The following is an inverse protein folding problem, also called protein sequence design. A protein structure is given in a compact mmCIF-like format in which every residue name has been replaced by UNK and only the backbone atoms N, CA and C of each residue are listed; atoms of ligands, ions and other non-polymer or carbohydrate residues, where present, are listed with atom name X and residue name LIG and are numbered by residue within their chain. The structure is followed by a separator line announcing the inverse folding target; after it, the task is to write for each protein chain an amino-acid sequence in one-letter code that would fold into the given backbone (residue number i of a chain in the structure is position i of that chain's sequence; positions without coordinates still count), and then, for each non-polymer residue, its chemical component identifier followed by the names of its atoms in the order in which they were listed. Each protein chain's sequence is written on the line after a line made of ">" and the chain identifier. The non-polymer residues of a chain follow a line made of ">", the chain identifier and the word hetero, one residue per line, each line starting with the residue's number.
data_IF_633085514992
#
_entry.id   IF_633085514992
#
_cell.length_a   1.000
_cell.length_b   1.000
_cell.length_c   1.000
_cell.angle_alpha   90.00
_cell.angle_beta   90.00
_cell.angle_gamma   90.00
#
_symmetry.space_group_name_H-M   'P 1'
#
loop_
_entity.id
_entity.type
_entity.pdbx_description
1 polymer ?
#
# COMPACT_ATOMS: atom_id res chain seq x y z
N UNK A 1 49.39 -2.97 68.72
CA UNK A 1 48.60 -2.26 68.64
C UNK A 1 47.15 -3.41 69.03
N UNK A 2 46.23 -3.56 69.82
CA UNK A 2 45.13 -4.39 70.54
C UNK A 2 44.68 -4.46 69.75
N UNK A 3 44.14 -6.16 68.95
CA UNK A 3 43.09 -6.02 68.41
C UNK A 3 41.74 -5.85 68.82
N UNK A 4 41.79 -5.93 70.08
CA UNK A 4 40.20 -5.60 70.72
C UNK A 4 39.72 -4.15 71.29
N UNK A 5 40.54 -3.20 70.61
CA UNK A 5 40.13 -1.84 71.07
C UNK A 5 38.76 -1.36 70.41
N UNK A 6 37.67 -0.83 71.10
CA UNK A 6 36.24 -0.85 70.57
C UNK A 6 36.38 0.30 69.39
N UNK A 7 37.03 1.87 69.72
CA UNK A 7 37.36 2.46 68.77
C UNK A 7 37.79 2.07 67.35
N UNK A 8 38.71 1.33 67.08
CA UNK A 8 39.22 0.80 65.84
C UNK A 8 38.37 -0.55 65.15
N UNK A 9 37.83 -0.86 65.68
CA UNK A 9 36.42 -1.77 65.45
C UNK A 9 35.46 -0.81 64.70
N UNK A 10 35.08 0.65 65.36
CA UNK A 10 33.68 1.27 65.09
C UNK A 10 34.11 2.11 63.73
N UNK A 11 35.47 2.51 63.47
CA UNK A 11 36.00 2.74 62.29
C UNK A 11 35.94 2.02 61.08
N UNK A 12 36.41 0.45 61.25
CA UNK A 12 36.31 -0.12 60.46
C UNK A 12 34.72 -0.68 59.49
N UNK A 13 33.86 -0.34 60.66
CA UNK A 13 32.36 -0.75 60.66
C UNK A 13 31.70 0.22 59.71
N UNK A 14 32.49 1.92 60.07
CA UNK A 14 32.11 2.98 59.45
C UNK A 14 32.32 3.00 58.01
N UNK A 15 33.83 2.68 57.68
CA UNK A 15 34.50 2.39 56.41
C UNK A 15 33.74 1.61 55.75
N UNK A 16 33.48 0.08 55.92
CA UNK A 16 32.57 -0.50 55.03
C UNK A 16 31.31 -0.53 54.76
N UNK A 17 30.66 0.56 55.48
CA UNK A 17 29.02 1.13 55.37
C UNK A 17 29.45 2.21 54.60
N UNK A 18 30.19 3.23 54.11
CA UNK A 18 31.00 4.22 53.52
C UNK A 18 31.18 3.39 52.17
N UNK A 19 32.02 2.70 52.10
CA UNK A 19 32.37 1.70 50.84
C UNK A 19 31.25 1.07 50.07
N UNK A 20 30.39 0.43 51.23
CA UNK A 20 28.98 -0.28 50.47
C UNK A 20 27.69 0.67 49.95
N UNK A 21 27.74 1.47 50.74
CA UNK A 21 26.92 2.41 50.12
C UNK A 21 27.41 3.32 48.32
N UNK A 22 28.78 3.78 48.76
CA UNK A 22 29.50 4.87 47.61
C UNK A 22 28.93 3.48 46.45
N UNK A 23 29.41 2.02 46.50
CA UNK A 23 29.06 1.01 45.47
C UNK A 23 27.65 0.88 45.13
N UNK A 24 27.13 0.61 46.11
CA UNK A 24 25.57 0.27 45.24
C UNK A 24 24.87 2.10 44.59
N UNK A 25 25.18 2.98 44.92
CA UNK A 25 24.90 4.00 44.53
C UNK A 25 25.54 4.34 43.24
N UNK A 26 26.57 4.16 42.80
CA UNK A 26 27.57 4.29 41.59
C UNK A 26 26.87 2.81 40.81
N UNK A 27 26.71 1.47 41.37
CA UNK A 27 26.06 0.29 40.20
C UNK A 27 24.24 1.32 39.95
N UNK A 28 23.72 1.57 40.96
CA UNK A 28 22.16 2.33 40.81
C UNK A 28 22.40 3.31 39.47
N UNK A 29 23.36 4.20 39.49
CA UNK A 29 23.54 5.38 38.70
C UNK A 29 24.07 4.66 37.23
N UNK A 30 24.60 3.92 37.39
CA UNK A 30 25.29 2.78 36.00
C UNK A 30 24.00 1.99 35.41
N UNK A 31 22.88 1.45 35.87
CA UNK A 31 21.92 1.16 35.78
C UNK A 31 21.18 1.79 35.00
N UNK A 32 20.90 2.86 35.91
CA UNK A 32 20.08 3.93 34.98
C UNK A 32 20.50 4.32 33.38
N UNK A 33 22.13 5.04 33.64
CA UNK A 33 22.40 5.76 32.53
C UNK A 33 22.55 4.19 31.59
N UNK A 34 22.38 2.95 31.48
CA UNK A 34 22.49 1.55 30.90
C UNK A 34 21.21 1.57 29.80
N UNK A 35 20.33 1.60 30.89
CA UNK A 35 18.55 1.95 30.45
C UNK A 35 18.16 2.92 29.76
N UNK A 36 18.78 4.09 30.13
CA UNK A 36 18.50 5.41 29.07
C UNK A 36 19.23 4.81 27.69
N UNK A 37 20.45 4.62 27.59
CA UNK A 37 21.66 4.21 26.57
C UNK A 37 20.74 3.50 24.84
N UNK A 38 19.73 2.22 26.31
CA UNK A 38 19.40 1.38 25.56
C UNK A 38 18.12 1.81 25.04
N UNK A 39 17.18 2.80 25.86
CA UNK A 39 16.11 3.19 25.50
C UNK A 39 16.16 4.46 23.76
N UNK A 40 17.38 5.01 24.26
CA UNK A 40 18.05 6.03 23.37
C UNK A 40 18.26 5.25 21.89
N UNK A 41 18.71 4.74 22.10
CA UNK A 41 19.57 3.41 21.11
C UNK A 41 17.88 2.72 20.44
N UNK A 42 16.78 1.99 21.26
CA UNK A 42 15.50 1.91 20.67
C UNK A 42 14.85 2.71 19.73
N UNK A 43 15.07 4.13 20.25
CA UNK A 43 14.53 5.01 19.94
C UNK A 43 14.62 5.60 18.51
N UNK A 44 16.24 5.47 18.37
CA UNK A 44 17.19 5.59 17.03
C UNK A 44 16.30 4.74 16.36
N UNK A 45 16.74 3.68 16.61
CA UNK A 45 16.66 2.38 15.72
C UNK A 45 15.29 2.41 15.11
N UNK A 46 13.72 2.59 15.88
CA UNK A 46 12.45 2.98 15.78
C UNK A 46 12.48 3.89 14.44
N UNK A 47 13.13 4.95 14.62
CA UNK A 47 12.90 6.51 14.03
C UNK A 47 13.71 5.65 12.65
N UNK A 48 14.97 5.30 12.76
CA UNK A 48 16.21 4.80 11.21
C UNK A 48 14.87 3.67 10.38
N UNK A 49 14.49 2.88 11.23
CA UNK A 49 13.14 2.19 10.49
C UNK A 49 11.42 3.02 10.00
N UNK A 50 11.40 3.89 10.65
CA UNK A 50 9.98 4.90 10.07
C UNK A 50 10.97 5.41 8.86
N UNK A 51 12.10 5.97 9.04
CA UNK A 51 12.39 6.96 7.70
C UNK A 51 12.88 6.03 6.72
N UNK A 52 13.01 4.86 6.96
CA UNK A 52 13.23 3.65 5.92
C UNK A 52 11.72 3.38 5.02
N UNK A 53 11.01 3.28 5.97
CA UNK A 53 9.89 3.03 5.68
C UNK A 53 8.71 4.14 4.68
N UNK A 54 9.35 5.37 5.67
CA UNK A 54 8.89 6.65 5.18
C UNK A 54 9.31 6.62 3.60
N UNK A 55 10.49 6.36 3.20
CA UNK A 55 11.61 6.38 2.11
C UNK A 55 10.80 5.24 0.85
N UNK A 56 10.48 3.64 1.33
CA UNK A 56 9.74 3.49 0.38
C UNK A 56 8.59 3.83 0.44
N UNK A 57 7.60 3.98 0.83
CA UNK A 57 6.23 4.61 0.86
C UNK A 57 6.10 5.98 -0.68
N UNK A 58 7.42 6.67 -0.14
CA UNK A 58 7.69 8.47 -1.34
C UNK A 58 7.60 7.20 -2.71
N UNK A 59 8.77 6.60 -3.07
CA UNK A 59 8.86 5.86 -3.58
C UNK A 59 7.66 5.21 -4.46
N UNK A 60 7.29 4.13 -3.89
CA UNK A 60 5.97 3.31 -4.37
C UNK A 60 4.86 4.49 -4.88
N UNK A 61 4.28 5.51 -3.97
CA UNK A 61 3.55 6.65 -4.63
C UNK A 61 4.16 7.12 -5.72
N UNK A 62 4.59 7.79 -5.58
CA UNK A 62 5.73 8.44 -7.54
C UNK A 62 5.48 7.59 -8.44
N UNK A 63 5.91 6.21 -8.60
CA UNK A 63 5.75 5.01 -9.36
C UNK A 63 4.57 4.64 -9.16
N UNK A 64 3.44 4.72 -8.77
CA UNK A 64 1.60 4.51 -8.78
C UNK A 64 1.25 5.99 -9.35
N UNK A 65 1.55 6.62 -8.70
CA UNK A 65 1.07 7.91 -10.07
C UNK A 65 1.52 8.18 -11.37
N UNK A 66 2.76 7.84 -11.33
CA UNK A 66 3.28 7.93 -13.08
C UNK A 66 2.76 6.57 -13.72
N UNK A 67 2.56 5.48 -13.12
CA UNK A 67 1.91 4.23 -14.17
C UNK A 67 0.53 4.57 -14.16
N UNK A 68 -0.18 5.34 -13.24
CA UNK A 68 -1.61 5.64 -12.95
C UNK A 68 -1.96 6.43 -14.35
N UNK A 69 -0.95 7.61 -14.27
CA UNK A 69 -1.10 8.68 -16.01
C UNK A 69 -0.84 7.67 -16.80
N UNK A 70 0.19 7.32 -17.02
CA UNK A 70 0.44 6.15 -18.20
C UNK A 70 -0.47 5.30 -18.85
N UNK A 71 -1.38 4.64 -17.86
CA UNK A 71 -2.41 4.37 -18.33
C UNK A 71 -3.82 4.75 -18.87
N UNK A 72 -3.50 5.97 -18.39
CA UNK A 72 -4.81 7.20 -18.75
C UNK A 72 -4.42 7.78 -20.06
N UNK A 73 -2.86 7.96 -20.08
CA UNK A 73 -2.74 8.48 -20.91
C UNK A 73 -2.57 7.18 -22.98
N UNK A 74 -2.53 6.03 -22.40
CA UNK A 74 -2.79 5.21 -23.64
C UNK A 74 -4.38 4.79 -23.81
N UNK A 75 -5.43 4.78 -23.05
CA UNK A 75 -6.35 5.00 -23.03
C UNK A 75 -6.81 6.32 -23.80
N UNK A 76 -6.58 7.29 -24.03
CA UNK A 76 -7.15 9.03 -23.81
C UNK A 76 -6.28 8.06 -25.65
N UNK A 77 -5.01 8.24 -25.75
CA UNK A 77 -4.11 8.50 -26.95
C UNK A 77 -4.46 7.22 -28.16
N UNK A 78 -5.39 5.82 -27.47
CA UNK A 78 -6.03 5.05 -28.12
C UNK A 78 -7.21 5.65 -29.49
N UNK A 79 -8.26 6.60 -28.29
CA UNK A 79 -9.54 7.42 -29.00
C UNK A 79 -8.78 7.93 -29.94
N UNK A 80 -8.01 8.69 -29.56
CA UNK A 80 -6.98 10.02 -30.67
C UNK A 80 -6.98 9.26 -32.19
N UNK A 81 -6.64 8.06 -31.69
CA UNK A 81 -5.98 7.43 -33.15
C UNK A 81 -6.81 6.92 -34.08
N UNK A 82 -7.61 6.45 -33.35
CA UNK A 82 -9.43 5.77 -33.63
C UNK A 82 -9.72 6.96 -34.65
N UNK A 83 -9.75 8.01 -33.93
CA UNK A 83 -10.78 9.20 -34.57
C UNK A 83 -10.07 9.63 -35.75
N UNK A 84 -9.11 9.57 -35.90
CA UNK A 84 -8.22 9.89 -36.79
C UNK A 84 -8.51 8.97 -38.23
N UNK A 85 -8.20 7.30 -37.69
CA UNK A 85 -7.63 6.39 -38.74
C UNK A 85 -9.38 6.07 -39.41
N UNK A 86 -10.27 6.33 -38.87
CA UNK A 86 -11.68 6.12 -39.04
C UNK A 86 -12.73 7.47 -39.39
N UNK A 87 -12.77 7.17 -40.08
CA UNK A 87 -13.57 8.67 -40.23
C UNK A 87 -15.21 8.65 -39.54
N UNK A 88 -15.45 9.94 -38.48
CA UNK A 88 -17.11 9.75 -37.99
C UNK A 88 -18.40 9.11 -39.00
N UNK A 89 -18.30 9.63 -40.01
CA UNK A 89 -19.23 8.55 -41.03
C UNK A 89 -19.43 7.12 -41.00
N UNK A 90 -18.42 6.69 -41.16
CA UNK A 90 -18.06 4.86 -40.91
C UNK A 90 -18.50 4.39 -39.97
N UNK A 91 -18.28 5.27 -38.52
CA UNK A 91 -18.94 4.82 -37.17
C UNK A 91 -20.78 5.05 -37.32
N UNK A 92 -20.81 6.22 -38.00
CA UNK A 92 -22.74 6.53 -38.03
C UNK A 92 -23.15 5.39 -38.68
N UNK A 93 -22.85 4.77 -39.81
CA UNK A 93 -22.87 3.76 -40.40
C UNK A 93 -22.78 2.42 -40.08
N UNK A 94 -22.22 1.80 -39.05
CA UNK A 94 -21.82 0.87 -38.53
C UNK A 94 -22.56 0.79 -37.35
N UNK A 95 -23.29 1.81 -36.77
CA UNK A 95 -24.04 2.19 -35.43
C UNK A 95 -25.13 2.15 -35.77
N UNK A 96 -25.68 2.39 -37.21
CA UNK A 96 -27.29 1.89 -37.67
C UNK A 96 -27.18 0.73 -38.75
N UNK A 97 -26.14 0.08 -38.77
CA UNK A 97 -26.07 -1.49 -39.36
C UNK A 97 -26.15 -2.79 -38.16
N UNK A 98 -24.88 -2.40 -37.38
CA UNK A 98 -25.36 -3.93 -36.25
C UNK A 98 -26.18 -3.16 -35.35
N UNK A 99 -27.50 -3.95 -34.97
CA UNK A 99 -28.22 -4.49 -34.04
C UNK A 99 -27.80 -5.22 -33.22
N UNK A 100 -27.77 -4.37 -32.21
CA UNK A 100 -27.50 -5.24 -30.84
C UNK A 100 -28.55 -5.53 -30.10
N UNK A 101 -28.63 -7.25 -29.71
CA UNK A 101 -29.74 -7.52 -29.40
C UNK A 101 -30.17 -7.46 -27.68
N UNK A 102 -30.63 -7.40 -27.07
CA UNK A 102 -31.41 -7.03 -26.01
C UNK A 102 -31.06 -8.52 -24.53
N UNK A 103 -30.66 -9.69 -25.69
CA UNK A 103 -30.14 -10.59 -24.92
C UNK A 103 -28.67 -10.20 -24.04
N UNK A 104 -27.97 -9.79 -25.61
CA UNK A 104 -26.17 -9.08 -25.49
C UNK A 104 -26.25 -8.24 -23.85
N UNK A 105 -27.26 -7.25 -24.04
CA UNK A 105 -27.19 -5.91 -22.97
C UNK A 105 -26.94 -6.53 -21.27
N UNK A 106 -28.76 -7.67 -21.61
CA UNK A 106 -29.38 -8.50 -20.13
C UNK A 106 -28.04 -9.23 -20.09
N UNK A 107 -27.15 -9.92 -20.30
CA UNK A 107 -26.04 -10.27 -20.13
C UNK A 107 -24.76 -10.10 -19.92
N UNK A 108 -24.52 -8.86 -20.17
CA UNK A 108 -23.46 -7.99 -19.91
C UNK A 108 -23.69 -7.18 -18.75
N UNK A 109 -24.84 -6.55 -18.51
CA UNK A 109 -25.16 -6.25 -17.15
C UNK A 109 -25.24 -7.43 -15.91
N UNK A 110 -26.13 -8.05 -16.12
CA UNK A 110 -25.82 -9.22 -15.14
C UNK A 110 -24.28 -9.43 -14.73
N UNK A 111 -23.46 -9.95 -15.54
CA UNK A 111 -22.23 -10.13 -15.54
C UNK A 111 -21.45 -9.07 -14.91
N UNK A 112 -21.82 -7.28 -15.00
CA UNK A 112 -21.23 -6.45 -14.30
C UNK A 112 -21.60 -6.12 -13.00
N UNK A 113 -23.42 -6.73 -12.50
CA UNK A 113 -23.98 -7.34 -11.19
C UNK A 113 -23.56 -7.86 -10.61
N UNK A 114 -22.42 -9.24 -10.92
CA UNK A 114 -22.23 -10.24 -10.41
C UNK A 114 -23.91 -11.06 -10.21
N UNK A 115 -24.79 -10.76 -11.00
CA UNK A 115 -25.93 -11.28 -11.35
C UNK A 115 -26.21 -12.87 -12.09
N UNK A 116 -26.85 -13.63 -11.85
CA UNK A 116 -27.49 -14.61 -12.65
C UNK A 116 -28.60 -14.20 -14.13
N UNK A 117 -28.52 -14.21 -15.24
CA UNK A 117 -29.10 -13.79 -16.32
C UNK A 117 -30.72 -14.83 -16.10
N UNK A 118 -31.94 -13.45 -15.89
CA UNK A 118 -33.10 -14.80 -16.20
C UNK A 118 -32.98 -14.95 -17.71
N UNK A 119 -34.08 -16.64 -17.74
CA UNK A 119 -33.90 -17.23 -18.57
C UNK A 119 -34.63 -16.49 -19.67
N UNK A 120 -35.80 -15.62 -19.69
CA UNK A 120 -36.64 -14.98 -20.25
C UNK A 120 -35.22 -13.83 -21.31
N UNK A 121 -34.84 -13.17 -20.19
CA UNK A 121 -33.59 -12.01 -20.88
C UNK A 121 -32.59 -12.75 -21.73
N UNK A 122 -32.14 -13.78 -21.66
CA UNK A 122 -31.34 -14.74 -22.63
C UNK A 122 -32.07 -14.99 -23.96
N UNK A 123 -33.33 -14.68 -23.83
CA UNK A 123 -33.96 -15.12 -25.23
C UNK A 123 -34.35 -13.67 -25.69
N UNK A 124 -34.53 -13.03 -25.59
CA UNK A 124 -34.50 -11.55 -25.75
C UNK A 124 -33.73 -10.89 -27.06
N UNK A 125 -34.63 -11.44 -28.20
CA UNK A 125 -33.63 -10.92 -29.59
C UNK A 125 -33.95 -9.61 -30.19
N UNK A 126 -34.82 -8.65 -28.78
CA UNK A 126 -35.73 -7.60 -29.13
C UNK A 126 -33.98 -6.26 -29.53
N UNK A 127 -34.46 -5.58 -30.29
CA UNK A 127 -33.22 -4.03 -30.13
C UNK A 127 -33.17 -3.82 -29.07
N UNK A 128 -31.98 -3.60 -28.44
CA UNK A 128 -31.86 -3.36 -27.25
C UNK A 128 -31.78 -1.36 -27.37
N UNK A 129 -31.44 -1.12 -28.35
CA UNK A 129 -31.36 0.44 -28.52
C UNK A 129 -29.82 1.02 -28.23
N UNK A 130 -28.98 -0.24 -27.73
CA UNK A 130 -27.87 0.03 -27.55
C UNK A 130 -26.63 0.23 -28.87
N UNK A 131 -26.05 1.11 -29.49
CA UNK A 131 -25.47 1.62 -30.49
C UNK A 131 -24.01 0.55 -30.16
N UNK A 132 -23.27 0.47 -31.38
CA UNK A 132 -21.96 -0.47 -31.29
C UNK A 132 -21.04 0.51 -30.73
N UNK A 133 -20.87 1.14 -30.63
CA UNK A 133 -19.66 2.55 -30.34
C UNK A 133 -20.01 2.89 -29.13
N UNK A 134 -20.95 2.46 -28.14
CA UNK A 134 -21.70 2.68 -26.58
C UNK A 134 -20.82 1.29 -26.22
N UNK A 135 -21.31 0.03 -26.89
CA UNK A 135 -20.42 -0.68 -26.32
C UNK A 135 -18.95 -0.65 -26.72
N UNK A 136 -18.63 -0.48 -27.33
CA UNK A 136 -16.76 -0.05 -27.91
C UNK A 136 -16.20 0.78 -26.48
N UNK A 137 -16.95 2.11 -26.35
CA UNK A 137 -16.59 2.69 -25.02
C UNK A 137 -16.98 2.15 -23.66
N UNK A 138 -17.98 1.88 -23.62
CA UNK A 138 -17.79 0.86 -22.67
C UNK A 138 -16.89 -0.20 -22.18
N UNK A 139 -16.14 -0.65 -23.30
CA UNK A 139 -15.56 -1.48 -23.37
C UNK A 139 -14.27 -1.24 -22.92
N UNK A 140 -13.91 -0.35 -23.49
CA UNK A 140 -12.80 0.48 -22.87
C UNK A 140 -12.36 1.09 -21.82
N UNK A 141 -13.62 2.02 -21.22
CA UNK A 141 -13.69 2.27 -19.57
C UNK A 141 -13.61 1.14 -18.93
N UNK A 142 -14.00 -0.19 -18.88
CA UNK A 142 -13.66 -1.54 -18.49
C UNK A 142 -12.53 -1.78 -18.31
N UNK A 143 -11.99 -1.66 -19.73
CA UNK A 143 -10.54 -2.05 -19.75
C UNK A 143 -9.88 -1.02 -19.20
N UNK A 144 -9.95 -0.06 -19.20
CA UNK A 144 -8.72 1.27 -18.35
C UNK A 144 -9.38 0.85 -16.92
N UNK A 145 -9.97 0.39 -16.00
CA UNK A 145 -10.68 0.73 -14.93
C UNK A 145 -10.20 -0.79 -14.62
N UNK A 146 -9.95 -2.06 -15.22
CA UNK A 146 -9.22 -3.28 -14.79
C UNK A 146 -7.49 -3.17 -14.93
N UNK A 147 -7.21 -2.19 -15.39
CA UNK A 147 -5.99 -2.30 -15.60
C UNK A 147 -5.04 -1.40 -14.45
N UNK A 148 -5.93 0.02 -14.31
CA UNK A 148 -5.75 0.92 -13.34
C UNK A 148 -5.87 -0.22 -11.94
N UNK A 149 -7.24 -0.89 -11.75
CA UNK A 149 -7.20 -1.69 -10.50
C UNK A 149 -6.05 -3.20 -10.57
N UNK A 150 -5.71 -3.50 -11.38
CA UNK A 150 -4.67 -4.48 -11.42
C UNK A 150 -3.29 -3.72 -11.49
N UNK A 151 -2.85 -2.53 -11.39
CA UNK A 151 -1.86 -2.04 -11.34
C UNK A 151 -1.47 -1.76 -9.88
N UNK A 152 -2.53 -0.74 -9.39
CA UNK A 152 -2.56 -0.65 -7.81
C UNK A 152 -2.70 -1.70 -7.06
N UNK A 153 -3.36 -2.91 -7.35
CA UNK A 153 -2.78 -4.30 -6.52
C UNK A 153 -1.58 -4.53 -6.62
N UNK A 154 -0.80 -4.55 -7.62
CA UNK A 154 0.72 -4.49 -7.70
C UNK A 154 1.72 -3.79 -6.94
N UNK A 155 1.30 -2.63 -7.29
CA UNK A 155 2.00 -1.50 -6.28
C UNK A 155 1.55 -1.58 -4.51
N UNK A 156 0.28 -2.31 -4.03
CA UNK A 156 0.32 -2.41 -2.88
C UNK A 156 0.94 -4.14 -2.64
N UNK A 157 1.04 -4.95 -3.47
CA UNK A 157 1.80 -5.67 -3.35
C UNK A 157 3.06 -5.72 -3.09
N UNK A 158 4.31 -4.89 -3.77
CA UNK A 158 5.33 -4.24 -3.78
C UNK A 158 5.38 -3.52 -2.82
N UNK A 159 4.76 -2.47 -2.53
CA UNK A 159 4.46 -1.64 -1.01
C UNK A 159 4.91 -2.96 0.22
N UNK A 160 3.82 -3.88 0.39
CA UNK A 160 3.88 -4.33 1.42
C UNK A 160 4.84 -5.63 1.33
N UNK A 161 5.47 -5.78 0.57
CA UNK A 161 6.90 -6.93 0.37
C UNK A 161 8.51 -5.42 0.79
N UNK A 162 8.36 -4.88 0.52
CA UNK A 162 9.30 -3.40 0.68
C UNK A 162 8.85 -3.14 2.37
N UNK A 163 8.10 -2.78 2.74
CA UNK A 163 7.77 -2.25 4.16
C UNK A 163 8.00 -3.70 5.21
N UNK A 164 7.68 -4.81 4.85
CA UNK A 164 8.63 -6.09 5.52
C UNK A 164 10.31 -6.29 5.37
N UNK A 165 10.33 -6.12 4.60
CA UNK A 165 12.08 -6.03 4.75
C UNK A 165 12.80 -4.42 5.30
N UNK A 166 12.21 -3.08 5.31
CA UNK A 166 12.20 -2.20 6.02
C UNK A 166 12.18 -2.60 7.50
N UNK A 167 11.31 -3.45 7.96
CA UNK A 167 11.22 -3.79 9.37
C UNK A 167 12.09 -4.99 9.65
N UNK A 168 12.86 -5.15 9.04
CA UNK A 168 14.00 -6.40 9.32
C UNK A 168 15.37 -5.87 10.44
N UNK A 169 15.55 -6.09 11.61
CA UNK A 169 16.69 -5.74 12.20
C UNK A 169 17.90 -6.33 11.36
N UNK A 170 18.55 -5.21 11.17
CA UNK A 170 20.15 -5.87 10.75
C UNK A 170 20.60 -6.66 11.59
#
# INVERSE_FOLDING_TARGET
>A
MSLLDPRFWAGVILALALAFGLGYGAGDLHRLQVERSRALQAKVAAAQTESRQASASAKVADEAAQAQTRIQTVFRDRILYRDREVPHEIVVHDDAACRIPGRFVGMWNSANRAELPTAAGLLDEAASGVVLSDVETQHEREAEAFHSNARQLKDLQDWVTQQQEAAKPQ
#
